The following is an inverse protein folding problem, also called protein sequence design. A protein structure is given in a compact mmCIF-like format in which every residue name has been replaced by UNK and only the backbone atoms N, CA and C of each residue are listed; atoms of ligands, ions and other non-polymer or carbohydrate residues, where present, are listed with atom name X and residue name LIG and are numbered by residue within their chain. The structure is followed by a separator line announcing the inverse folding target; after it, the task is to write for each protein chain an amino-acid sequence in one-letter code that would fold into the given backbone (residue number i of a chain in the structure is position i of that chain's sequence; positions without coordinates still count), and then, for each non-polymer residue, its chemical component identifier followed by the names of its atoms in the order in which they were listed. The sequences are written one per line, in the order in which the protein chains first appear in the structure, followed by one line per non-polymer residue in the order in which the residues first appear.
data_IF_099610662655
#
_entry.id   IF_099610662655
#
_cell.length_a   1.000
_cell.length_b   1.000
_cell.length_c   1.000
_cell.angle_alpha   90.00
_cell.angle_beta   90.00
_cell.angle_gamma   90.00
#
_symmetry.space_group_name_H-M   'P 1'
#
loop_
_entity.id
_entity.type
_entity.pdbx_description
1 polymer ?
#
# COMPACT_ATOMS: atom_id res chain seq x y z
N UNK A 1 16.16 24.51 12.30
CA UNK A 1 16.60 23.07 11.63
C UNK A 1 15.47 22.71 11.02
N UNK A 2 14.98 22.98 9.90
CA UNK A 2 13.16 22.54 9.80
C UNK A 2 13.85 21.18 8.79
N UNK A 3 12.56 20.52 9.52
CA UNK A 3 12.67 18.73 9.44
C UNK A 3 12.61 18.71 7.86
N UNK A 4 13.84 17.98 7.22
CA UNK A 4 13.58 17.54 5.30
C UNK A 4 11.81 17.15 5.63
N UNK A 5 10.73 18.07 4.41
CA UNK A 5 9.47 17.32 4.45
C UNK A 5 9.34 16.30 3.98
N UNK A 6 8.90 14.96 4.12
CA UNK A 6 8.82 13.52 3.39
C UNK A 6 8.91 13.68 2.41
N UNK A 7 10.06 13.40 1.41
CA UNK A 7 10.22 13.72 0.36
C UNK A 7 9.40 11.71 -0.17
N UNK A 8 8.81 11.83 -0.99
CA UNK A 8 8.21 10.17 -1.51
C UNK A 8 9.66 9.67 -1.43
N UNK A 9 9.65 8.25 -1.07
CA UNK A 9 10.88 7.02 -1.60
C UNK A 9 10.69 6.77 -2.60
N UNK A 10 11.05 7.41 -3.79
CA UNK A 10 10.29 6.92 -5.71
C UNK A 10 11.22 5.44 -5.32
N UNK A 11 11.78 5.01 -4.93
CA UNK A 11 12.88 4.00 -4.59
C UNK A 11 12.16 2.99 -3.18
N UNK A 12 10.96 2.59 -3.31
CA UNK A 12 10.73 1.37 -2.32
C UNK A 12 10.78 0.45 -2.83
N UNK A 13 10.33 0.37 -4.34
CA UNK A 13 11.40 -1.01 -4.84
C UNK A 13 13.24 -1.18 -5.01
N UNK A 14 13.42 -0.55 -4.24
CA UNK A 14 14.99 -0.06 -4.00
C UNK A 14 16.15 0.34 -3.51
N UNK A 15 15.04 -0.28 -2.06
CA UNK A 15 16.37 -1.29 -1.56
C UNK A 15 16.85 -2.28 -2.50
N UNK A 16 16.65 -2.49 -3.76
CA UNK A 16 16.72 -3.62 -4.56
C UNK A 16 16.29 -4.68 -4.30
N UNK A 17 15.36 -4.54 -3.07
CA UNK A 17 15.08 -5.92 -2.88
C UNK A 17 13.53 -6.16 -2.70
N UNK A 18 12.86 -6.41 -3.87
CA UNK A 18 11.54 -6.96 -4.39
C UNK A 18 10.78 -7.81 -3.23
N UNK A 19 11.55 -8.55 -2.81
CA UNK A 19 11.67 -9.91 -1.71
C UNK A 19 10.71 -9.14 -0.26
N UNK A 20 11.85 -8.26 -0.15
CA UNK A 20 12.06 -7.64 0.89
C UNK A 20 10.26 -6.85 1.06
N UNK A 21 10.33 -5.91 0.03
CA UNK A 21 8.86 -5.18 -0.02
C UNK A 21 7.61 -6.20 -0.39
N UNK A 22 7.52 -6.83 -1.12
CA UNK A 22 6.99 -8.20 -0.78
C UNK A 22 6.41 -8.74 0.21
N UNK A 23 7.13 -8.96 0.97
CA UNK A 23 6.72 -9.09 2.40
C UNK A 23 6.14 -8.78 3.22
N UNK A 24 6.66 -7.17 3.48
CA UNK A 24 6.47 -6.54 4.34
C UNK A 24 4.87 -6.09 3.56
N UNK A 25 4.66 -6.00 2.44
CA UNK A 25 3.26 -5.69 1.38
C UNK A 25 2.32 -7.33 1.81
N UNK A 26 2.08 -8.26 2.05
CA UNK A 26 2.13 -9.19 2.60
C UNK A 26 1.42 -9.16 3.92
N UNK A 27 2.18 -9.05 4.59
CA UNK A 27 1.85 -8.39 6.01
C UNK A 27 0.98 -7.25 6.37
N UNK A 28 1.52 -6.35 5.65
CA UNK A 28 0.04 -5.30 6.05
C UNK A 28 -0.97 -5.25 4.87
N UNK A 29 -0.93 -5.51 3.77
CA UNK A 29 -2.26 -6.00 3.06
C UNK A 29 -3.33 -6.84 3.50
N UNK A 30 -2.33 -8.34 3.37
CA UNK A 30 -3.15 -9.63 3.82
C UNK A 30 -3.48 -9.62 5.68
N UNK A 31 -2.60 -9.62 6.59
CA UNK A 31 -2.68 -10.06 7.82
C UNK A 31 -3.43 -8.62 9.04
N UNK A 32 -2.77 -7.45 7.81
CA UNK A 32 -3.02 -6.23 8.85
C UNK A 32 -4.37 -5.05 8.28
N UNK A 33 -4.90 -5.96 7.10
CA UNK A 33 -6.39 -6.06 6.62
C UNK A 33 -5.82 -3.83 6.26
N UNK A 34 -4.80 -3.37 5.90
CA UNK A 34 -4.99 -2.72 5.28
C UNK A 34 -4.99 -2.21 3.75
N UNK A 35 -5.57 -1.05 3.45
CA UNK A 35 -6.01 -0.37 2.38
C UNK A 35 -4.62 -0.16 1.52
N UNK A 36 -4.54 -0.25 -0.15
CA UNK A 36 -4.03 -0.06 -0.95
C UNK A 36 -3.15 1.77 -0.30
N UNK A 37 -4.21 2.49 -0.16
CA UNK A 37 -4.12 4.02 0.50
C UNK A 37 -3.12 3.60 1.51
N UNK A 38 -3.08 3.69 2.82
CA UNK A 38 -2.68 3.12 3.99
C UNK A 38 -1.12 2.53 4.15
N UNK A 39 -0.85 1.94 2.50
CA UNK A 39 0.19 1.03 2.07
C UNK A 39 1.47 1.93 1.83
N UNK A 40 0.60 2.76 0.71
CA UNK A 40 1.21 3.87 -0.01
C UNK A 40 1.71 4.98 0.80
N UNK A 41 1.15 5.27 2.01
CA UNK A 41 1.50 6.41 3.25
C UNK A 41 2.45 6.24 3.63
N UNK A 42 2.54 4.62 3.91
CA UNK A 42 3.39 3.99 5.06
C UNK A 42 4.84 3.99 3.99
N UNK A 43 4.69 3.71 2.95
CA UNK A 43 5.88 3.31 1.40
C UNK A 43 6.50 5.27 1.32
N UNK A 44 5.30 6.09 1.60
CA UNK A 44 6.10 7.52 1.16
C UNK A 44 6.07 8.02 2.74
N UNK A 45 6.33 7.21 3.93
CA UNK A 45 6.13 8.31 4.94
C UNK A 45 5.37 8.82 5.56
N UNK A 46 4.27 8.98 4.85
CA UNK A 46 3.74 9.93 5.31
C UNK A 46 2.48 9.72 6.41
N UNK A 47 2.21 10.12 6.95
CA UNK A 47 1.29 10.22 8.17
C UNK A 47 -0.65 10.35 7.35
N UNK A 48 -1.61 9.56 7.92
CA UNK A 48 -2.68 10.01 7.12
C UNK A 48 -3.27 11.49 7.19
N UNK A 49 -2.86 11.66 8.44
CA UNK A 49 -2.92 13.42 8.84
C UNK A 49 -2.42 14.32 8.34
N UNK A 50 -1.24 14.25 7.50
CA UNK A 50 -0.17 14.94 6.63
C UNK A 50 -1.19 15.81 5.24
N UNK A 51 -0.92 16.85 5.24
CA UNK A 51 -1.20 17.76 4.54
C UNK A 51 -1.24 17.29 2.93
N UNK A 52 0.07 16.73 2.92
CA UNK A 52 0.38 15.92 1.33
C UNK A 52 -0.15 14.29 1.03
N UNK A 53 -0.82 13.74 1.97
CA UNK A 53 -1.07 12.99 2.31
C UNK A 53 -1.88 12.07 1.18
N UNK A 54 -2.52 12.85 0.23
CA UNK A 54 -3.06 12.43 -1.18
C UNK A 54 -1.84 12.22 -2.16
N UNK A 55 -0.83 12.72 -2.35
CA UNK A 55 0.18 12.18 -3.24
C UNK A 55 0.50 11.12 -3.16
N UNK A 56 0.11 10.36 -2.59
CA UNK A 56 0.18 8.93 -2.51
C UNK A 56 -1.09 8.14 -3.55
N UNK A 57 -1.79 9.12 -4.21
CA UNK A 57 -3.20 8.32 -5.04
C UNK A 57 -2.60 7.50 -6.03
N UNK A 58 -1.50 7.82 -6.98
CA UNK A 58 -0.79 7.12 -8.08
C UNK A 58 -0.74 5.80 -7.70
N UNK A 59 0.66 5.71 -6.48
CA UNK A 59 0.69 4.46 -6.36
C UNK A 59 -0.06 3.27 -5.36
N UNK A 60 -1.12 3.68 -4.84
CA UNK A 60 -2.30 3.30 -4.08
C UNK A 60 -3.11 2.76 -5.49
N UNK A 61 -3.05 3.76 -6.64
CA UNK A 61 -3.77 3.01 -7.34
C UNK A 61 -3.40 1.84 -8.57
N UNK A 62 -2.06 1.67 -8.46
CA UNK A 62 -1.07 0.96 -8.96
C UNK A 62 -1.19 -0.35 -7.64
N UNK A 63 -1.12 -0.34 -6.85
CA UNK A 63 -1.61 -1.43 -5.65
C UNK A 63 -2.64 -2.26 -5.98
N UNK A 64 -3.73 -1.23 -5.63
CA UNK A 64 -5.13 -1.72 -5.93
C UNK A 64 -5.35 -2.63 -7.44
N UNK A 65 -4.80 -2.48 -8.18
CA UNK A 65 -4.63 -2.50 -9.74
C UNK A 65 -3.89 -4.00 -9.93
N UNK A 66 -2.69 -4.19 -9.28
CA UNK A 66 -2.07 -5.27 -9.14
C UNK A 66 -2.09 -6.42 -7.99
N UNK A 67 -2.71 -6.02 -7.15
CA UNK A 67 -2.93 -7.07 -6.14
C UNK A 67 -4.30 -7.15 -5.67
N UNK A 68 -5.35 -7.03 -6.74
CA UNK A 68 -7.06 -6.81 -6.49
C UNK A 68 -7.37 -7.51 -5.00
N UNK A 69 -8.15 -7.26 -3.77
CA UNK A 69 -8.42 -8.17 -2.76
C UNK A 69 -9.36 -9.24 -3.51
N UNK A 70 -9.35 -10.24 -2.86
CA UNK A 70 -10.59 -11.17 -3.34
C UNK A 70 -11.12 -11.66 -2.50
N UNK A 71 -12.27 -11.49 -2.27
CA UNK A 71 -13.14 -11.41 -1.11
C UNK A 71 -13.88 -12.92 -1.64
N UNK A 72 -13.14 -13.87 -0.91
CA UNK A 72 -13.33 -15.34 -1.16
C UNK A 72 -14.63 -16.16 -0.58
N UNK A 73 -15.13 -15.30 0.08
CA UNK A 73 -16.44 -15.10 1.02
C UNK A 73 -17.38 -15.22 -0.53
N UNK A 74 -17.64 -14.08 -0.82
CA UNK A 74 -18.50 -13.24 -1.95
C UNK A 74 -18.32 -14.20 -3.19
N UNK A 75 -16.71 -15.04 -3.62
CA UNK A 75 -16.85 -15.70 -4.50
C UNK A 75 -17.85 -17.12 -4.11
N UNK A 76 -17.58 -17.57 -3.23
CA UNK A 76 -18.01 -18.76 -2.37
C UNK A 76 -19.84 -18.97 -2.47
N UNK A 77 -20.40 -17.81 -2.21
CA UNK A 77 -21.91 -17.17 -2.19
C UNK A 77 -22.23 -17.17 -3.23
N UNK A 78 -21.58 -16.75 -4.06
CA UNK A 78 -22.13 -16.51 -5.81
C UNK A 78 -21.58 -17.77 -6.55
N UNK A 79 -20.92 -18.91 -6.45
CA UNK A 79 -20.66 -20.12 -6.96
C UNK A 79 -21.72 -21.11 -6.37
N UNK A 80 -22.49 -21.11 -5.38
CA UNK A 80 -23.31 -21.56 -4.67
C UNK A 80 -24.64 -21.55 -4.75
N UNK A 81 -25.37 -20.41 -5.70
CA UNK A 81 -26.62 -19.78 -5.98
C UNK A 81 -26.65 -20.38 -6.80
#
# INVERSE_FOLDING_TARGET
MTEPQPAPRPDLFTNKDADAWAEQFHLLFYVLDMSPMQIAQIDYGLAPDDPEAGLVFPWAHEIARHFPRVDVRAMIEAATK
#
